data_IF_559362092405
#
_entry.id   IF_559362092405
#
_cell.length_a   1.000
_cell.length_b   1.000
_cell.length_c   1.000
_cell.angle_alpha   90.00
_cell.angle_beta   90.00
_cell.angle_gamma   90.00
#
_symmetry.space_group_name_H-M   'P 1'
#
loop_
_entity.id
_entity.type
_entity.pdbx_description
1 polymer ?
#
# COMPACT_ATOMS: atom_id res chain seq x y z
N UNK A 1 10.14 -1.06 12.57
CA UNK A 1 9.89 -0.60 11.71
C UNK A 1 8.31 -1.20 10.83
N UNK A 2 7.91 -2.47 11.27
CA UNK A 2 6.53 -3.13 10.85
C UNK A 2 5.32 -2.29 11.56
N UNK A 3 5.95 -1.63 12.91
CA UNK A 3 4.69 -0.98 13.48
C UNK A 3 4.17 -0.12 12.82
N UNK A 4 4.93 0.99 12.22
CA UNK A 4 4.17 2.52 11.61
C UNK A 4 3.33 1.85 10.31
N UNK A 5 3.66 0.80 9.72
CA UNK A 5 2.85 -0.19 8.51
C UNK A 5 1.70 -0.74 9.07
N UNK A 6 1.67 -1.25 10.13
CA UNK A 6 0.28 -1.93 10.77
C UNK A 6 -0.54 -0.81 11.35
N UNK A 7 -0.20 0.44 11.66
CA UNK A 7 -0.47 1.35 11.97
C UNK A 7 -1.00 2.05 10.74
N UNK A 8 -0.73 2.33 9.69
CA UNK A 8 -1.10 2.58 8.29
C UNK A 8 -2.17 1.34 7.72
N UNK A 9 -2.01 0.71 7.98
CA UNK A 9 -2.91 -0.50 7.52
C UNK A 9 -4.04 -0.93 8.41
N UNK A 10 -4.12 -0.23 9.39
CA UNK A 10 -5.39 -0.48 10.07
C UNK A 10 -6.33 -0.19 9.48
N UNK A 11 -7.38 -0.78 9.83
CA UNK A 11 -8.78 -1.22 8.84
C UNK A 11 -9.78 -0.21 9.66
N UNK A 12 -9.86 0.03 10.47
CA UNK A 12 -10.98 1.54 11.12
C UNK A 12 -10.23 2.28 12.15
N UNK A 13 -10.89 3.20 12.43
CA UNK A 13 -10.67 3.99 13.31
C UNK A 13 -10.16 3.64 14.97
N UNK A 14 -11.06 2.43 15.15
CA UNK A 14 -10.30 1.75 16.81
C UNK A 14 -9.89 0.92 16.68
N UNK A 15 -9.62 0.11 15.27
CA UNK A 15 -8.29 -0.79 15.34
C UNK A 15 -7.30 0.20 15.55
N UNK A 16 -6.86 1.20 14.64
CA UNK A 16 -5.76 2.23 14.82
C UNK A 16 -5.89 2.48 16.56
N UNK A 17 -6.82 2.60 17.15
CA UNK A 17 -6.84 3.90 18.95
C UNK A 17 -6.04 2.75 19.41
N UNK A 18 -6.29 1.31 19.04
CA UNK A 18 -5.93 0.13 20.11
C UNK A 18 -4.44 0.15 19.75
N UNK A 19 -4.27 -0.01 18.37
CA UNK A 19 -3.07 -0.86 18.15
C UNK A 19 -1.61 0.68 18.67
N UNK A 20 -2.25 1.74 18.38
CA UNK A 20 -1.53 3.51 18.21
C UNK A 20 -0.91 3.16 20.12
N UNK A 21 -1.71 3.14 20.65
CA UNK A 21 -1.55 2.61 22.52
C UNK A 21 -0.24 1.65 22.58
N UNK A 22 -0.64 0.66 22.00
CA UNK A 22 0.34 -0.81 22.48
C UNK A 22 1.56 -0.09 21.38
N UNK A 23 1.57 0.50 20.46
CA UNK A 23 3.17 0.29 19.88
C UNK A 23 3.64 2.07 20.58
N UNK A 24 3.10 2.71 21.02
CA UNK A 24 3.47 3.95 21.80
C UNK A 24 4.14 3.34 23.25
N UNK A 25 3.81 2.23 24.31
CA UNK A 25 4.04 1.81 25.08
C UNK A 25 4.80 0.68 24.86
N UNK A 26 5.16 0.20 23.39
CA UNK A 26 6.64 -0.85 23.26
C UNK A 26 7.46 0.35 23.12
N UNK A 27 7.51 1.45 22.08
CA UNK A 27 8.60 2.33 22.13
C UNK A 27 8.82 3.36 22.97
N UNK A 28 8.42 3.25 24.34
CA UNK A 28 8.35 3.81 25.56
C UNK A 28 9.20 3.16 26.66
N UNK A 29 9.43 1.96 26.06
CA UNK A 29 10.21 0.86 26.69
C UNK A 29 11.68 0.48 26.30
N UNK A 30 11.86 1.16 25.12
CA UNK A 30 13.01 1.28 24.49
C UNK A 30 13.74 2.27 24.57
N UNK A 31 14.98 2.97 25.26
CA UNK A 31 15.40 4.29 25.22
C UNK A 31 15.83 4.42 23.96
N UNK A 32 16.38 3.91 23.16
CA UNK A 32 16.55 4.18 21.42
C UNK A 32 15.40 4.95 20.76
N UNK A 33 14.41 4.99 21.61
CA UNK A 33 13.07 4.72 20.42
C UNK A 33 12.33 6.39 21.68
N UNK A 34 12.51 6.74 22.95
CA UNK A 34 12.08 7.88 22.85
C UNK A 34 11.94 9.24 21.82
N UNK A 35 12.66 9.47 21.84
CA UNK A 35 13.09 10.92 21.05
C UNK A 35 12.15 10.47 19.46
N UNK A 36 11.76 9.34 19.11
CA UNK A 36 11.24 9.16 17.99
C UNK A 36 9.85 9.22 17.68
N UNK A 37 9.16 8.40 19.02
CA UNK A 37 7.54 8.32 19.84
C UNK A 37 7.26 9.84 19.80
N UNK A 38 8.14 10.49 20.94
CA UNK A 38 7.57 11.70 20.96
C UNK A 38 7.46 12.56 19.71
N UNK A 39 8.48 12.40 18.95
CA UNK A 39 8.50 12.99 17.22
C UNK A 39 6.90 12.21 16.81
N UNK A 40 7.06 10.92 16.82
CA UNK A 40 5.55 10.43 15.95
C UNK A 40 4.44 10.56 16.73
N UNK A 41 4.33 10.79 18.19
CA UNK A 41 2.93 11.50 18.60
C UNK A 41 2.46 12.58 18.38
N UNK A 42 3.39 13.54 18.34
CA UNK A 42 3.38 15.00 18.10
C UNK A 42 2.98 15.13 16.62
N UNK A 43 3.53 14.60 15.86
CA UNK A 43 3.48 14.72 14.21
C UNK A 43 2.47 14.19 13.98
N UNK A 44 2.21 12.93 13.87
CA UNK A 44 1.52 11.67 12.98
C UNK A 44 0.24 11.17 14.06
N UNK A 45 0.06 11.51 15.13
CA UNK A 45 -1.45 11.29 16.25
C UNK A 45 -1.80 12.37 16.55
N UNK A 46 -0.89 13.71 16.68
CA UNK A 46 -1.57 14.63 17.42
C UNK A 46 -2.04 15.94 16.13
N UNK A 47 -0.96 16.06 15.17
CA UNK A 47 -1.46 16.82 14.44
C UNK A 47 -2.15 17.08 13.44
N UNK A 48 -2.49 17.83 12.28
CA UNK A 48 -3.03 18.48 11.21
C UNK A 48 -2.82 17.40 10.45
N UNK A 49 -1.44 16.39 10.45
CA UNK A 49 -1.23 15.11 9.52
C UNK A 49 -1.64 14.13 9.82
N UNK A 50 -2.16 13.73 10.67
CA UNK A 50 -3.28 12.62 11.78
C UNK A 50 -3.84 11.38 10.80
N UNK A 51 -4.25 12.23 9.92
CA UNK A 51 -5.08 11.16 8.38
C UNK A 51 -4.15 10.26 7.77
N UNK A 52 -3.10 9.96 7.79
CA UNK A 52 -2.35 8.98 7.24
C UNK A 52 -2.55 7.89 6.93
N UNK A 53 -3.57 6.89 7.40
CA UNK A 53 -3.87 5.69 7.75
C UNK A 53 -5.08 5.27 6.51
N UNK A 54 -5.09 3.83 5.65
CA UNK A 54 -4.99 3.43 4.77
C UNK A 54 -6.72 3.97 4.99
N UNK A 55 -7.45 3.46 6.32
CA UNK A 55 -8.92 3.69 6.07
C UNK A 55 -9.80 4.61 5.93
N UNK A 56 -9.00 6.02 5.59
CA UNK A 56 -9.53 7.03 5.87
C UNK A 56 -9.56 7.82 3.91
N UNK A 57 -8.88 6.86 2.64
CA UNK A 57 -9.02 6.92 1.69
C UNK A 57 -9.85 5.68 1.03
N UNK A 58 -10.72 6.18 0.15
CA UNK A 58 -12.05 5.14 -0.15
C UNK A 58 -11.10 4.24 -1.27
N UNK A 59 -11.92 2.92 -0.62
CA UNK A 59 -11.37 1.55 -1.43
C UNK A 59 -10.55 2.11 -3.05
N UNK A 60 -9.90 1.17 -3.66
CA UNK A 60 -9.07 1.26 -5.34
C UNK A 60 -7.95 2.62 -5.18
N UNK A 61 -7.95 3.52 -4.08
CA UNK A 61 -7.13 4.86 -3.90
C UNK A 61 -6.14 4.33 -3.93
N UNK A 62 -4.91 4.67 -4.30
CA UNK A 62 -3.19 5.04 -3.16
C UNK A 62 -3.67 5.24 -1.70
N UNK A 63 -2.39 4.11 -1.58
CA UNK A 63 -2.68 3.71 -0.13
C UNK A 63 -1.60 5.06 0.47
N UNK A 64 -0.42 5.55 -0.20
CA UNK A 64 0.14 7.02 0.43
C UNK A 64 -0.50 7.94 0.20
N UNK A 65 -1.05 8.94 0.42
CA UNK A 65 -1.84 10.20 0.22
C UNK A 65 -0.81 11.29 -0.22
N UNK A 66 0.58 10.99 -0.25
CA UNK A 66 1.66 12.08 -0.27
C UNK A 66 2.33 11.60 -2.04
N UNK A 67 1.82 13.08 -2.82
CA UNK A 67 2.07 13.32 -3.56
C UNK A 67 3.06 14.26 -4.16
N UNK A 68 3.49 14.41 -2.63
CA UNK A 68 4.51 15.04 -2.27
C UNK A 68 6.16 13.74 -2.53
N UNK A 69 6.02 12.86 -2.33
CA UNK A 69 7.12 12.12 -2.58
C UNK A 69 7.28 11.66 -4.79
N UNK A 70 6.03 11.78 -5.25
CA UNK A 70 5.88 11.39 -6.61
C UNK A 70 7.16 13.23 -6.53
N UNK A 71 6.29 14.13 -6.52
CA UNK A 71 6.86 15.59 -7.42
C UNK A 71 8.45 15.88 -6.84
N UNK A 72 8.35 15.36 -5.83
CA UNK A 72 9.91 15.39 -4.78
C UNK A 72 10.76 14.45 -5.64
N UNK A 73 10.79 13.34 -6.14
CA UNK A 73 11.28 12.30 -7.00
C UNK A 73 11.83 12.59 -8.37
N UNK A 74 10.71 13.40 -8.63
CA UNK A 74 10.97 14.05 -10.29
C UNK A 74 11.55 15.26 -10.29
N UNK A 75 11.40 16.02 -9.25
CA UNK A 75 12.48 17.16 -8.58
C UNK A 75 13.94 16.61 -8.60
N UNK A 76 14.40 16.00 -7.63
CA UNK A 76 15.63 15.07 -7.74
C UNK A 76 16.16 14.13 -8.80
N UNK A 77 15.03 13.73 -9.84
CA UNK A 77 15.75 13.04 -11.45
C UNK A 77 16.07 13.94 -12.16
N UNK A 78 15.69 14.68 -12.22
CA UNK A 78 15.40 15.35 -13.55
C UNK A 78 15.72 16.92 -13.42
N UNK A 79 15.44 18.06 -12.69
CA UNK A 79 16.26 19.09 -12.37
C UNK A 79 17.25 19.18 -11.67
N UNK A 80 17.38 18.66 -10.26
CA UNK A 80 18.46 18.59 -9.30
C UNK A 80 19.71 17.34 -9.83
N UNK A 81 19.17 16.78 -10.56
CA UNK A 81 20.58 15.37 -10.64
C UNK A 81 20.56 14.61 -9.10
N UNK A 82 20.11 14.89 -8.30
CA UNK A 82 20.50 14.39 -6.72
C UNK A 82 21.30 15.27 -6.42
N UNK A 83 21.71 16.02 -6.71
CA UNK A 83 22.80 17.24 -6.20
C UNK A 83 22.51 18.76 -5.49
N UNK A 84 23.33 19.29 -4.28
CA UNK A 84 22.96 20.49 -3.81
C UNK A 84 22.92 21.75 -4.96
N UNK A 85 22.20 22.27 -4.70
CA UNK A 85 22.11 24.01 -6.03
C UNK A 85 22.39 25.08 -4.57
N UNK A 86 22.68 26.27 -5.06
CA UNK A 86 22.92 27.53 -4.42
C UNK A 86 20.92 27.69 -4.67
N UNK A 87 20.62 28.60 -3.47
CA UNK A 87 19.56 29.17 -3.68
C UNK A 87 18.89 30.12 -4.85
N UNK A 88 19.58 30.35 -6.13
CA UNK A 88 19.34 31.18 -7.12
C UNK A 88 19.09 30.29 -7.96
N UNK A 89 19.89 29.67 -8.04
CA UNK A 89 20.18 28.00 -9.13
C UNK A 89 18.90 27.32 -8.92
N UNK A 90 18.61 26.90 -7.62
CA UNK A 90 17.55 25.95 -7.43
C UNK A 90 16.02 26.61 -7.29
N UNK A 91 16.15 27.97 -7.27
CA UNK A 91 14.84 28.65 -7.62
C UNK A 91 14.24 28.64 -9.22
N UNK A 92 15.24 28.98 -9.77
CA UNK A 92 15.20 29.10 -11.21
C UNK A 92 14.68 27.78 -12.18
N UNK A 93 15.45 26.56 -11.17
CA UNK A 93 15.36 25.08 -11.94
C UNK A 93 13.66 24.78 -11.10
N UNK A 94 13.32 25.23 -9.81
CA UNK A 94 12.12 25.04 -9.68
C UNK A 94 10.77 25.60 -10.72
N UNK A 95 11.33 26.82 -11.46
CA UNK A 95 10.31 27.79 -11.83
C UNK A 95 10.47 26.79 -13.63
N UNK A 96 11.41 26.72 -13.80
CA UNK A 96 11.31 25.87 -15.05
C UNK A 96 10.67 24.17 -15.10
N UNK A 97 10.58 23.73 -13.67
CA UNK A 97 9.97 22.45 -13.47
C UNK A 97 8.33 22.78 -13.79
N UNK A 98 7.80 24.36 -12.93
CA UNK A 98 6.64 24.73 -12.88
C UNK A 98 5.87 24.84 -14.42
N UNK A 99 6.88 25.39 -15.02
CA UNK A 99 6.73 25.78 -16.66
C UNK A 99 6.27 24.43 -17.48
N UNK A 100 7.44 23.53 -17.29
CA UNK A 100 6.84 21.76 -18.15
C UNK A 100 5.90 21.53 -17.41
N UNK A 101 5.09 21.63 -16.21
CA UNK A 101 4.48 21.03 -15.55
C UNK A 101 3.17 21.09 -15.81
N UNK A 102 3.01 22.86 -16.33
CA UNK A 102 1.84 23.89 -17.02
C UNK A 102 1.53 23.37 -18.21
N UNK A 103 2.27 23.01 -18.88
CA UNK A 103 2.28 22.52 -20.47
C UNK A 103 2.21 21.44 -20.72
N UNK A 104 2.12 20.55 -19.81
CA UNK A 104 1.76 18.48 -19.73
C UNK A 104 0.35 18.93 -19.19
N UNK A 105 -0.25 18.70 -19.95
CA UNK A 105 -1.94 18.38 -19.45
C UNK A 105 -1.48 16.87 -19.41
N UNK A 106 -2.23 16.83 -18.06
CA UNK A 106 -2.48 15.57 -17.12
C UNK A 106 -3.80 15.53 -16.88
N UNK A 107 -4.87 14.07 -17.69
CA UNK A 107 -6.13 14.04 -17.78
C UNK A 107 -6.16 13.51 -15.87
N UNK A 108 -7.07 14.41 -15.35
CA UNK A 108 -7.46 13.92 -13.47
C UNK A 108 -8.52 13.02 -13.77
N UNK A 109 -7.45 11.47 -13.40
CA UNK A 109 -8.61 10.96 -13.37
C UNK A 109 -9.43 10.49 -11.91
N UNK A 110 -11.17 10.50 -11.93
CA UNK A 110 -11.77 10.83 -10.86
C UNK A 110 -12.04 9.10 -10.71
N UNK A 111 -11.72 8.57 -11.38
CA UNK A 111 -11.95 6.97 -11.56
C UNK A 111 -10.75 5.88 -10.69
N UNK A 112 -10.33 5.60 -10.11
CA UNK A 112 -9.32 4.59 -9.97
C UNK A 112 -8.94 3.74 -10.40
N UNK A 113 -7.82 3.34 -11.08
CA UNK A 113 -7.57 2.75 -12.10
C UNK A 113 -5.69 1.94 -11.43
N UNK A 114 -6.00 0.37 -11.76
CA UNK A 114 -4.91 -0.23 -11.54
C UNK A 114 -3.48 0.28 -12.31
N UNK A 115 -2.59 0.51 -11.59
CA UNK A 115 -1.06 1.11 -12.40
C UNK A 115 -0.43 -0.54 -13.04
N UNK A 116 0.47 -0.44 -14.15
CA UNK A 116 0.91 -0.72 -14.83
C UNK A 116 1.58 -1.89 -14.45
N UNK A 117 2.42 -1.53 -13.40
CA UNK A 117 2.83 -2.27 -12.56
C UNK A 117 2.27 -3.43 -11.59
N UNK A 118 0.88 -2.83 -10.96
CA UNK A 118 0.35 -3.79 -10.32
C UNK A 118 -0.60 -4.93 -11.51
N UNK A 119 -0.69 -4.31 -12.71
CA UNK A 119 -0.81 -5.26 -13.69
C UNK A 119 -0.02 -6.20 -14.26
N UNK A 120 1.50 -5.79 -14.20
CA UNK A 120 2.37 -6.89 -14.38
C UNK A 120 2.54 -7.42 -13.54
N UNK A 121 2.57 -7.36 -11.64
CA UNK A 121 2.22 -8.11 -10.73
C UNK A 121 1.38 -9.27 -11.04
N UNK A 122 0.03 -8.75 -10.88
CA UNK A 122 -1.00 -10.08 -11.48
C UNK A 122 -0.59 -10.86 -12.18
N UNK A 123 -0.50 -10.18 -13.54
CA UNK A 123 -0.30 -11.25 -14.71
C UNK A 123 1.19 -12.81 -14.00
N UNK A 124 2.51 -11.69 -13.34
CA UNK A 124 3.63 -12.61 -12.98
C UNK A 124 2.55 -13.77 -11.85
N UNK A 125 1.92 -13.44 -11.11
CA UNK A 125 1.57 -14.36 -9.54
C UNK A 125 0.66 -15.31 -10.29
N UNK A 126 -0.29 -14.64 -11.38
CA UNK A 126 -1.17 -15.98 -11.59
C UNK A 126 -0.21 -16.94 -12.62
N UNK A 127 0.98 -16.60 -13.42
CA UNK A 127 1.79 -17.23 -13.94
C UNK A 127 2.21 -18.55 -13.61
N UNK A 128 2.58 -18.36 -11.77
CA UNK A 128 3.58 -18.86 -10.89
C UNK A 128 2.71 -19.28 -9.81
N UNK A 129 1.12 -19.32 -10.22
CA UNK A 129 0.22 -19.86 -9.29
C UNK A 129 0.34 -19.55 -7.97
N UNK A 130 0.51 -18.17 -7.84
CA UNK A 130 0.59 -17.41 -6.53
C UNK A 130 -0.80 -16.67 -6.10
N UNK A 131 -1.45 -16.40 -7.37
CA UNK A 131 -2.78 -15.57 -7.24
C UNK A 131 -4.10 -16.75 -7.95
N UNK A 132 -4.43 -17.02 -7.18
CA UNK A 132 -5.31 -18.50 -7.88
C UNK A 132 -7.06 -17.93 -7.34
N UNK A 133 -8.04 -17.84 -8.86
CA UNK A 133 -9.36 -17.46 -8.62
C UNK A 133 -10.18 -19.17 -8.32
N UNK A 134 -10.59 -19.13 -7.10
CA UNK A 134 -11.08 -20.31 -6.31
C UNK A 134 -12.80 -19.93 -6.38
N UNK A 135 -12.61 -21.33 -7.56
CA UNK A 135 -14.27 -21.49 -8.30
C UNK A 135 -14.82 -22.55 -6.86
N UNK A 136 -15.48 -22.70 -6.23
CA UNK A 136 -16.33 -23.48 -5.71
C UNK A 136 -16.69 -24.46 -6.57
N UNK A 137 -16.44 -26.18 -6.33
CA UNK A 137 -17.46 -27.03 -7.06
C UNK A 137 -18.36 -27.39 -7.05
N UNK A 138 -19.12 -27.65 -7.95
CA UNK A 138 -20.38 -27.67 -7.71
C UNK A 138 -21.37 -28.98 -6.95
N UNK A 139 -20.11 -29.67 -5.93
CA UNK A 139 -21.01 -30.59 -5.32
C UNK A 139 -20.44 -30.61 -3.89
N UNK A 140 -19.67 -29.24 -3.65
CA UNK A 140 -18.89 -28.68 -2.25
C UNK A 140 -19.77 -28.11 -1.53
N UNK A 141 -19.78 -28.10 -0.12
CA UNK A 141 -21.13 -27.83 0.91
C UNK A 141 -20.43 -25.82 0.89
N UNK A 142 -19.40 -25.31 0.17
CA UNK A 142 -19.27 -24.07 0.57
C UNK A 142 -19.51 -23.44 -1.52
N UNK A 143 -20.03 -24.22 -2.36
CA UNK A 143 -21.01 -24.13 -3.78
C UNK A 143 -22.43 -24.37 -2.77
N UNK A 144 -23.32 -24.46 -2.32
CA UNK A 144 -24.33 -24.33 -1.41
C UNK A 144 -24.23 -23.15 -0.97
N UNK A 145 -23.45 -22.85 0.34
CA UNK A 145 -23.32 -21.92 1.24
C UNK A 145 -23.66 -20.95 0.41
N UNK A 146 -22.39 -20.81 -0.44
CA UNK A 146 -22.74 -19.34 -1.70
C UNK A 146 -23.68 -18.92 -2.13
N UNK A 147 -24.18 -17.63 -1.34
CA UNK A 147 -25.07 -16.98 -2.53
C UNK A 147 -24.44 -16.57 -3.47
N UNK A 148 -25.58 -16.78 -4.68
CA UNK A 148 -24.63 -16.33 -6.15
C UNK A 148 -24.68 -14.59 -6.17
N UNK A 149 -23.73 -14.09 -5.63
CA UNK A 149 -23.53 -12.78 -6.18
C UNK A 149 -22.46 -12.61 -7.18
N UNK A 150 -22.34 -12.10 -8.39
CA UNK A 150 -22.00 -12.05 -9.46
C UNK A 150 -20.77 -11.58 -9.26
N UNK A 151 -21.07 -10.42 -8.33
CA UNK A 151 -19.65 -9.50 -8.14
C UNK A 151 -18.69 -10.05 -7.27
N UNK A 152 -19.13 -11.01 -7.06
CA UNK A 152 -18.38 -11.67 -5.42
C UNK A 152 -17.35 -12.54 -5.88
N UNK A 153 -15.85 -12.35 -6.00
CA UNK A 153 -15.00 -13.41 -5.74
C UNK A 153 -14.15 -13.99 -5.35
N UNK A 154 -13.80 -14.94 -5.11
CA UNK A 154 -12.95 -15.74 -4.18
C UNK A 154 -11.39 -16.00 -4.72
N UNK A 155 -10.25 -15.53 -4.29
CA UNK A 155 -9.21 -15.65 -4.56
C UNK A 155 -8.43 -15.61 -3.90
N UNK A 156 -7.08 -16.64 -3.59
CA UNK A 156 -6.06 -17.22 -3.06
C UNK A 156 -5.08 -15.97 -3.08
N UNK A 157 -4.60 -15.60 -2.67
CA UNK A 157 -3.15 -15.23 -2.54
C UNK A 157 -1.91 -16.02 -1.54
N UNK A 158 -1.16 -16.64 -1.86
CA UNK A 158 0.15 -17.08 -1.36
C UNK A 158 1.34 -16.43 -0.78
N UNK A 159 1.28 -15.45 -1.72
CA UNK A 159 2.51 -14.44 -1.53
C UNK A 159 3.66 -14.58 -2.46
N UNK A 160 4.88 -13.78 -2.86
CA UNK A 160 5.91 -14.42 -3.17
C UNK A 160 6.93 -14.51 -2.65
N UNK A 161 7.76 -15.26 -2.33
CA UNK A 161 8.75 -16.08 -1.76
C UNK A 161 10.12 -14.61 -2.16
N UNK A 162 10.75 -14.21 -0.82
CA UNK A 162 11.39 -13.18 -0.88
C UNK A 162 13.15 -13.99 -0.79
N UNK A 163 14.22 -13.49 -1.48
CA UNK A 163 15.71 -14.00 -1.49
C UNK A 163 16.40 -13.10 -0.93
N UNK A 164 16.98 -13.24 0.33
CA UNK A 164 17.99 -11.73 0.61
C UNK A 164 19.43 -11.97 -0.73
N UNK A 165 19.69 -10.89 -0.59
CA UNK A 165 20.72 -10.20 -1.80
C UNK A 165 21.95 -9.18 -1.13
N UNK A 166 22.86 -10.26 -0.61
CA UNK A 166 23.91 -9.95 0.21
C UNK A 166 24.63 -7.91 -0.82
N UNK A 167 24.63 -8.31 -2.14
CA UNK A 167 25.32 -7.14 -2.63
C UNK A 167 24.61 -6.12 -2.58
N UNK A 168 23.06 -5.89 -1.95
CA UNK A 168 22.54 -5.10 -1.88
C UNK A 168 21.75 -4.62 -0.50
N UNK A 169 22.65 -5.57 0.75
CA UNK A 169 21.99 -5.68 1.75
C UNK A 169 20.52 -5.65 2.08
N UNK A 170 19.60 -6.46 1.58
CA UNK A 170 18.27 -6.26 1.67
C UNK A 170 17.60 -7.73 0.89
N UNK A 171 16.25 -8.09 1.10
CA UNK A 171 15.61 -8.98 0.50
C UNK A 171 14.71 -8.27 -0.64
N UNK A 172 14.61 -9.43 -1.21
CA UNK A 172 13.90 -8.95 -2.82
C UNK A 172 12.95 -9.82 -3.06
N UNK A 173 11.81 -9.57 -3.39
CA UNK A 173 10.66 -11.11 -4.00
C UNK A 173 11.53 -11.75 -5.38
N UNK A 174 11.35 -12.72 -5.73
CA UNK A 174 11.10 -13.43 -6.75
C UNK A 174 10.53 -12.86 -8.07
N UNK A 175 9.87 -12.67 -7.65
CA UNK A 175 8.75 -11.58 -8.78
C UNK A 175 9.64 -10.87 -9.16
N UNK A 176 9.25 -10.59 -10.89
CA UNK A 176 9.85 -9.30 -11.54
C UNK A 176 10.09 -7.78 -11.21
N UNK A 177 11.53 -7.51 -11.32
CA UNK A 177 11.74 -6.37 -10.98
C UNK A 177 10.39 -4.87 -10.59
N UNK A 178 10.05 -4.99 -11.80
CA UNK A 178 9.07 -4.19 -12.24
C UNK A 178 7.24 -4.44 -11.45
N UNK A 179 7.23 -5.56 -10.61
CA UNK A 179 6.40 -6.03 -10.17
C UNK A 179 7.07 -5.97 -8.34
N UNK A 180 8.06 -5.82 -7.75
CA UNK A 180 8.23 -6.57 -6.62
C UNK A 180 7.64 -5.05 -5.90
N UNK A 181 7.28 -5.56 -4.89
CA UNK A 181 6.77 -4.59 -3.72
C UNK A 181 7.87 -4.97 -2.37
N UNK A 182 7.67 -4.19 -1.26
CA UNK A 182 8.44 -3.86 -0.02
C UNK A 182 7.82 -4.83 0.81
N UNK A 183 9.09 -5.43 1.37
CA UNK A 183 8.86 -6.46 2.64
C UNK A 183 7.36 -6.04 3.12
N UNK A 184 7.64 -5.05 3.55
CA UNK A 184 5.69 -5.02 4.37
C UNK A 184 4.63 -4.72 3.87
N UNK A 185 4.81 -4.01 2.65
CA UNK A 185 3.45 -4.21 1.93
C UNK A 185 3.44 -5.84 1.14
N UNK A 186 4.23 -6.50 0.67
CA UNK A 186 3.83 -7.44 0.04
C UNK A 186 3.45 -8.92 1.72
N UNK A 187 3.71 -8.59 2.87
CA UNK A 187 3.62 -9.09 4.18
C UNK A 187 1.94 -8.70 4.41
N UNK A 188 1.74 -7.17 4.04
CA UNK A 188 0.04 -6.65 3.99
C UNK A 188 -0.61 -7.22 3.16
N UNK A 189 -0.22 -7.54 1.61
CA UNK A 189 -1.28 -8.55 1.02
C UNK A 189 -1.62 -9.85 1.41
N UNK A 190 -0.72 -10.57 2.41
CA UNK A 190 -1.18 -11.81 2.81
C UNK A 190 -1.77 -11.65 4.12
N UNK A 191 -1.48 -10.87 5.11
CA UNK A 191 -1.92 -10.93 6.91
C UNK A 191 -3.62 -10.83 6.50
N UNK A 192 -3.78 -11.50 7.61
CA UNK A 192 -5.53 -11.56 8.09
C UNK A 192 -6.06 -12.35 6.79
N UNK A 193 -5.75 -13.05 5.98
CA UNK A 193 -6.08 -13.20 5.06
C UNK A 193 -6.94 -14.95 5.34
N UNK A 194 -8.00 -15.10 5.53
CA UNK A 194 -9.00 -16.10 5.71
C UNK A 194 -8.46 -17.65 5.20
N UNK A 195 -8.41 -18.91 6.24
CA UNK A 195 -8.39 -19.90 5.62
C UNK A 195 -8.15 -20.55 4.79
N UNK A 196 -9.17 -20.23 3.50
CA UNK A 196 -9.99 -20.47 2.51
C UNK A 196 -9.84 -19.61 1.55
N UNK A 197 -9.97 -18.34 1.30
CA UNK A 197 -9.57 -17.38 0.16
C UNK A 197 -10.36 -16.03 1.26
N UNK A 198 -9.51 -14.77 0.31
CA UNK A 198 -10.33 -13.68 0.34
C UNK A 198 -11.64 -13.74 -0.94
N UNK A 199 -12.75 -13.14 -0.02
CA UNK A 199 -13.88 -12.77 -1.09
C UNK A 199 -13.93 -11.33 -1.48
N UNK A 200 -13.65 -11.14 -2.61
CA UNK A 200 -13.41 -9.84 -3.50
C UNK A 200 -14.75 -9.13 -3.79
N UNK A 201 -15.32 -8.49 -3.06
CA UNK A 201 -16.16 -7.92 -4.62
C UNK A 201 -15.77 -6.50 -5.44
N UNK A 202 -15.95 -7.11 -6.43
CA UNK A 202 -15.12 -6.66 -7.86
C UNK A 202 -16.00 -4.95 -8.08
N UNK A 203 -17.37 -4.66 -7.45
CA UNK A 203 -18.00 -3.64 -7.74
C UNK A 203 -17.33 -2.38 -6.80
N UNK A 204 -16.99 -2.82 -5.59
CA UNK A 204 -16.60 -2.38 -4.23
C UNK A 204 -15.44 -2.03 -4.62
N UNK A 205 -14.85 -2.73 -5.22
CA UNK A 205 -13.20 -2.83 -4.74
C UNK A 205 -12.50 -3.08 -3.30
N UNK A 206 -13.19 -4.07 -2.92
CA UNK A 206 -13.13 -4.32 -0.95
C UNK A 206 -12.83 -5.88 -1.19
N UNK A 207 -12.49 -6.30 0.02
CA UNK A 207 -12.58 -7.46 0.41
C UNK A 207 -12.94 -8.12 1.89
N UNK A 208 -13.46 -9.33 2.28
CA UNK A 208 -14.02 -9.32 3.17
C UNK A 208 -13.18 -10.31 3.93
N UNK A 209 -12.68 -10.09 5.34
CA UNK A 209 -11.91 -10.68 6.47
C UNK A 209 -13.40 -11.36 7.49
N UNK A 210 -13.15 -12.25 7.78
CA UNK A 210 -13.97 -13.31 8.42
C UNK A 210 -14.15 -12.60 10.01
N UNK A 211 -13.74 -11.17 10.50
CA UNK A 211 -14.11 -10.71 11.44
C UNK A 211 -15.58 -10.07 11.10
N UNK A 212 -15.81 -9.11 9.97
CA UNK A 212 -17.53 -9.15 9.54
C UNK A 212 -17.08 -7.41 9.34
N UNK A 213 -16.04 -7.42 8.88
CA UNK A 213 -15.21 -5.54 8.77
C UNK A 213 -14.61 -5.94 7.16
N UNK A 214 -15.92 -4.71 6.56
CA UNK A 214 -15.01 -5.00 4.84
C UNK A 214 -13.39 -4.29 4.95
N UNK A 215 -12.77 -5.20 4.55
CA UNK A 215 -11.45 -4.63 4.63
C UNK A 215 -10.96 -4.03 3.70
N UNK A 216 -10.86 -2.81 4.01
CA UNK A 216 -10.16 -1.58 2.94
C UNK A 216 -8.10 -1.75 2.88
N UNK A 217 -8.14 -2.85 2.56
CA UNK A 217 -6.66 -3.11 1.82
C UNK A 217 -6.63 -3.15 0.66
N UNK A 218 -7.43 -2.54 -0.43
CA UNK A 218 -6.80 -2.52 -1.61
C UNK A 218 -5.76 -1.75 -1.99
N UNK A 219 -4.38 -2.60 -2.31
CA UNK A 219 -3.15 -2.01 -3.10
C UNK A 219 -3.34 -1.52 -3.67
N UNK A 220 -3.67 -0.32 -4.77
CA UNK A 220 -3.94 0.38 -5.52
C UNK A 220 -3.04 1.69 -5.48
N UNK A 221 -1.80 1.41 -6.17
CA UNK A 221 -1.26 2.75 -6.11
C UNK A 221 -1.41 3.03 -7.66
N UNK A 222 -2.21 4.41 -7.55
CA UNK A 222 -2.51 5.51 -8.31
C UNK A 222 -1.54 6.17 -8.59
N UNK A 223 -1.32 6.75 -10.04
CA UNK A 223 -0.26 7.42 -10.32
C UNK A 223 -0.76 8.75 -11.06
#
# INVERSE_FOLDING_TARGET
MADIYDLHFATTSAVYDEQVKQVLTKWSGDEHLVGFKDYFERTWVTSAFWRWQCFHTPSGFATTNNPVEQFNRLIKRDYTLRTKHKIGTLVQLLADCCQHQSVTPKVFKELPEPTQQLKARVKDFRRRDLLLDRIPGRSSIEFLLASPNPNEVSVLSRGCSSVYLPELGRSRETATVSAQMGSNYARMEMEGQPDGDWSVDVTAMTFKSHTGLDGKRTLVNCT
#
